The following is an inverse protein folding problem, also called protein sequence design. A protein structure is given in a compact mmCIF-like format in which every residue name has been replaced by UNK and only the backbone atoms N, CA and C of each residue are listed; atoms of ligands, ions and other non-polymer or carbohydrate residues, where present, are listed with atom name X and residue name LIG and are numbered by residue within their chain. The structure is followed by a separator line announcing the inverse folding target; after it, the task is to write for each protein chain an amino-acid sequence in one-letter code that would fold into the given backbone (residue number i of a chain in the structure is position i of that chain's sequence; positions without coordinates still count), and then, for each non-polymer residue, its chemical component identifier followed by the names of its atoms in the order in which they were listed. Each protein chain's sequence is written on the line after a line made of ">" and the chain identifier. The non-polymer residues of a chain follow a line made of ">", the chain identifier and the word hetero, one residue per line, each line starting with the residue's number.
data_IF_957354265930
#
_entry.id   IF_957354265930
#
_cell.length_a   1.000
_cell.length_b   1.000
_cell.length_c   1.000
_cell.angle_alpha   90.00
_cell.angle_beta   90.00
_cell.angle_gamma   90.00
#
_symmetry.space_group_name_H-M   'P 1'
#
loop_
_entity.id
_entity.type
_entity.pdbx_description
1 polymer ?
#
# COMPACT_ATOMS: atom_id res chain seq x y z
N UNK A 1 4.16 -15.52 -5.79
CA UNK A 1 2.99 -15.55 -6.12
C UNK A 1 1.65 -16.57 -5.83
N UNK A 2 1.93 -17.35 -5.57
CA UNK A 2 1.08 -18.67 -5.24
C UNK A 2 0.10 -18.06 -3.90
N UNK A 3 0.60 -18.02 -2.71
CA UNK A 3 -0.37 -17.64 -1.46
C UNK A 3 -1.43 -15.92 -1.67
N UNK A 4 -0.65 -15.27 -2.46
CA UNK A 4 -1.73 -14.04 -2.77
C UNK A 4 -3.10 -14.35 -3.12
N UNK A 5 -3.00 -15.57 -4.38
CA UNK A 5 -4.44 -16.42 -5.08
C UNK A 5 -4.64 -17.50 -3.75
N UNK A 6 -3.78 -18.42 -3.54
CA UNK A 6 -4.31 -18.87 -2.46
C UNK A 6 -4.96 -18.77 -1.27
N UNK A 7 -4.68 -17.56 -0.58
CA UNK A 7 -5.50 -17.35 0.81
C UNK A 7 -7.13 -17.28 0.24
N UNK A 8 -7.62 -16.88 -1.03
CA UNK A 8 -8.59 -17.23 -1.46
C UNK A 8 -9.45 -18.37 -0.75
N UNK A 9 -8.80 -19.60 -1.31
CA UNK A 9 -9.16 -20.95 -1.41
C UNK A 9 -9.23 -21.30 0.31
N UNK A 10 -8.95 -20.11 1.51
CA UNK A 10 -9.16 -20.38 2.95
C UNK A 10 -10.29 -20.13 3.34
N UNK A 11 -11.39 -20.37 3.41
CA UNK A 11 -12.15 -19.69 4.64
C UNK A 11 -11.88 -18.84 5.83
N UNK A 12 -10.93 -18.89 6.33
CA UNK A 12 -10.29 -18.11 7.29
C UNK A 12 -9.28 -16.73 6.35
N UNK A 13 -8.93 -17.08 5.70
CA UNK A 13 -8.10 -16.02 4.55
C UNK A 13 -9.18 -15.03 4.32
N UNK A 14 -10.15 -15.40 3.85
CA UNK A 14 -11.41 -15.04 2.81
C UNK A 14 -12.53 -13.92 4.36
N UNK A 15 -12.02 -14.67 5.65
CA UNK A 15 -12.58 -13.83 6.81
C UNK A 15 -11.87 -12.56 7.28
N UNK A 16 -10.48 -12.75 6.88
CA UNK A 16 -9.74 -12.13 6.98
C UNK A 16 -9.36 -10.72 6.00
N UNK A 17 -9.67 -10.96 5.26
CA UNK A 17 -10.12 -10.26 3.65
C UNK A 17 -10.76 -8.97 3.99
N UNK A 18 -11.90 -9.61 4.36
CA UNK A 18 -13.52 -9.13 4.80
C UNK A 18 -12.94 -8.16 5.90
N UNK A 19 -12.47 -8.45 6.96
CA UNK A 19 -12.24 -7.80 8.51
C UNK A 19 -11.09 -6.90 8.39
N UNK A 20 -10.15 -6.93 7.32
CA UNK A 20 -9.19 -5.91 7.15
C UNK A 20 -9.85 -4.63 6.55
N UNK A 21 -10.91 -5.27 5.26
CA UNK A 21 -11.20 -4.35 4.41
C UNK A 21 -12.95 -3.23 5.67
N UNK A 22 -13.41 -4.02 6.59
CA UNK A 22 -14.15 -3.59 7.10
C UNK A 22 -13.81 -2.47 8.16
N UNK A 23 -12.37 -3.03 8.85
CA UNK A 23 -11.61 -1.68 9.87
C UNK A 23 -10.89 -0.91 9.24
N UNK A 24 -10.43 -1.02 7.90
CA UNK A 24 -9.78 -0.19 7.37
C UNK A 24 -10.70 1.08 6.99
N UNK A 25 -11.87 0.62 6.13
CA UNK A 25 -12.75 1.37 5.39
C UNK A 25 -13.98 2.70 6.91
N UNK A 26 -14.33 1.65 7.70
CA UNK A 26 -14.52 2.35 9.29
C UNK A 26 -14.13 3.43 9.60
N UNK A 27 -12.40 3.16 9.64
CA UNK A 27 -11.63 4.45 10.40
C UNK A 27 -11.43 5.51 8.64
N UNK A 28 -11.58 4.98 7.40
CA UNK A 28 -10.95 5.67 6.40
C UNK A 28 -12.58 6.78 6.34
N UNK A 29 -13.41 6.08 6.34
CA UNK A 29 -14.71 6.83 5.71
C UNK A 29 -14.98 7.73 6.33
N UNK A 30 -14.75 8.32 7.43
CA UNK A 30 -15.02 9.41 8.34
C UNK A 30 -13.99 11.06 7.61
N UNK A 31 -12.76 10.26 7.22
CA UNK A 31 -11.57 11.17 6.77
C UNK A 31 -12.02 11.90 5.13
N UNK A 32 -12.44 10.50 4.59
CA UNK A 32 -12.90 11.04 3.23
C UNK A 32 -13.48 11.54 2.87
N UNK A 33 -14.57 11.92 3.72
CA UNK A 33 -15.69 12.97 3.70
C UNK A 33 -15.62 14.15 4.25
N UNK A 34 -14.98 14.22 5.34
CA UNK A 34 -14.58 15.50 6.17
C UNK A 34 -13.17 16.25 5.86
N UNK A 35 -11.92 15.48 5.44
CA UNK A 35 -11.00 15.92 5.37
C UNK A 35 -10.30 15.84 3.97
N UNK A 36 -10.79 15.93 2.76
CA UNK A 36 -10.26 15.35 1.66
C UNK A 36 -9.05 16.43 1.59
N UNK A 37 -7.89 16.11 0.70
CA UNK A 37 -6.79 16.87 0.49
C UNK A 37 -6.90 16.74 -1.00
N UNK A 38 -6.81 16.23 -1.49
CA UNK A 38 -7.43 16.38 -3.27
C UNK A 38 -8.25 15.95 -3.32
N UNK A 39 -9.61 16.85 -3.45
CA UNK A 39 -10.95 15.97 -3.71
C UNK A 39 -11.61 14.82 -4.84
N UNK A 40 -11.82 13.69 -4.40
CA UNK A 40 -11.88 12.53 -5.24
C UNK A 40 -10.84 11.64 -5.22
N UNK A 41 -9.80 12.18 -4.93
CA UNK A 41 -8.30 11.38 -4.85
C UNK A 41 -7.43 10.98 -3.83
N UNK A 42 -7.34 11.62 -3.10
CA UNK A 42 -7.09 11.64 -1.40
C UNK A 42 -7.23 12.66 -0.24
N UNK A 43 -7.08 11.94 0.51
CA UNK A 43 -7.53 12.19 1.85
C UNK A 43 -6.42 12.55 3.23
N UNK A 44 -6.88 13.24 4.27
CA UNK A 44 -6.10 12.23 5.66
C UNK A 44 -6.05 11.02 6.13
N UNK A 45 -5.20 10.16 5.92
CA UNK A 45 -5.67 8.69 5.88
C UNK A 45 -5.39 8.09 7.35
N UNK A 46 -5.58 8.72 8.45
CA UNK A 46 -5.51 7.76 9.67
C UNK A 46 -5.37 6.34 9.79
N UNK A 47 -6.65 6.04 9.17
CA UNK A 47 -6.92 4.13 8.52
C UNK A 47 -5.92 3.75 7.76
N UNK A 48 -4.89 4.71 7.38
CA UNK A 48 -3.81 4.20 6.72
C UNK A 48 -2.85 2.84 7.73
N UNK A 49 -3.09 3.20 8.98
CA UNK A 49 -2.51 2.41 9.50
C UNK A 49 -2.43 0.99 9.59
N UNK A 50 -3.84 0.62 9.52
CA UNK A 50 -4.79 -0.74 8.98
C UNK A 50 -4.19 -1.44 8.25
N UNK A 51 -3.90 -1.22 7.38
CA UNK A 51 -3.02 -2.06 6.49
C UNK A 51 -1.86 -2.73 6.58
N UNK A 52 -1.12 -1.65 7.02
CA UNK A 52 0.22 -1.71 7.71
C UNK A 52 0.45 -2.51 8.65
N UNK A 53 -0.33 -2.57 10.15
CA UNK A 53 -0.29 -3.38 10.63
C UNK A 53 -1.39 -4.94 10.55
N UNK A 54 -2.22 -4.81 10.03
CA UNK A 54 -2.75 -6.11 9.48
C UNK A 54 -2.03 -6.68 8.59
N UNK A 55 -1.40 -6.70 7.67
CA UNK A 55 -0.75 -7.34 7.13
C UNK A 55 0.80 -8.21 7.60
N UNK A 56 1.12 -7.47 8.42
CA UNK A 56 2.05 -7.71 9.14
C UNK A 56 1.85 -9.17 10.00
N UNK A 57 0.52 -9.31 10.22
CA UNK A 57 -0.15 -10.64 11.18
C UNK A 57 -1.03 -11.57 10.05
N UNK A 58 -1.44 -10.96 9.05
CA UNK A 58 -2.74 -11.73 8.17
C UNK A 58 -1.91 -11.94 6.91
N UNK A 59 -0.97 -10.98 6.63
CA UNK A 59 0.00 -11.65 5.37
C UNK A 59 -1.75 -10.54 4.10
N UNK A 60 -1.24 -11.76 3.02
CA UNK A 60 -1.67 -11.45 1.80
C UNK A 60 -2.91 -11.17 1.97
N UNK A 61 -4.30 -11.82 2.81
CA UNK A 61 -5.01 -11.17 3.31
C UNK A 61 -5.44 -10.07 3.43
N UNK A 62 -4.58 -9.46 4.59
CA UNK A 62 -4.51 -7.93 4.63
C UNK A 62 -4.28 -7.07 3.31
N UNK A 63 -3.67 -7.59 2.78
CA UNK A 63 -3.07 -6.73 1.50
C UNK A 63 -4.41 -6.63 0.18
N UNK A 64 -5.46 -8.00 0.35
CA UNK A 64 -6.15 -7.75 -0.65
C UNK A 64 -7.13 -7.12 0.16
N UNK A 65 -7.13 -7.36 1.55
CA UNK A 65 -8.41 -6.29 2.18
C UNK A 65 -8.16 -4.56 2.39
N UNK A 66 -6.75 -4.28 2.04
CA UNK A 66 -6.19 -2.85 1.95
C UNK A 66 -7.16 -2.44 0.62
N UNK A 67 -6.35 -3.47 -0.70
CA UNK A 67 -7.10 -2.77 -1.43
C UNK A 67 -8.64 -3.01 -1.44
N UNK A 68 -9.41 -3.79 -1.47
CA UNK A 68 -11.17 -3.65 -1.26
C UNK A 68 -11.22 -2.68 -0.49
N UNK A 69 -11.04 -2.75 0.51
CA UNK A 69 -10.95 -1.79 1.78
C UNK A 69 -11.53 -0.25 0.64
N UNK A 70 -9.74 0.03 0.44
CA UNK A 70 -9.95 1.32 -0.31
C UNK A 70 -11.38 1.28 -1.64
N UNK A 71 -11.40 0.43 -2.43
CA UNK A 71 -12.65 0.64 -3.39
C UNK A 71 -13.92 0.99 -2.45
N UNK A 72 -14.09 -0.13 -1.98
CA UNK A 72 -15.51 0.25 -0.72
C UNK A 72 -15.36 1.34 -0.39
N UNK A 73 -14.24 2.08 0.42
CA UNK A 73 -14.22 3.23 0.57
C UNK A 73 -14.48 4.67 -0.47
N UNK A 74 -13.79 4.29 -1.42
CA UNK A 74 -14.49 4.92 -2.60
C UNK A 74 -16.14 5.05 -3.12
N UNK A 75 -16.68 3.88 -2.89
CA UNK A 75 -17.70 3.56 -3.86
C UNK A 75 -18.77 4.38 -2.25
N UNK A 76 -18.52 4.58 -1.21
CA UNK A 76 -19.61 4.93 0.00
C UNK A 76 -19.32 6.46 0.12
N UNK A 77 -17.95 6.48 -0.25
CA UNK A 77 -17.34 8.20 -0.26
C UNK A 77 -17.80 8.67 -1.24
N UNK A 78 -18.65 8.40 -2.11
CA UNK A 78 -19.45 8.92 -3.66
C UNK A 78 -17.95 9.45 -4.20
N UNK A 79 -16.59 8.76 -4.10
CA UNK A 79 -15.40 9.18 -4.88
C UNK A 79 -15.21 8.09 -6.19
N UNK A 80 -15.89 6.96 -6.79
CA UNK A 80 -15.61 5.87 -7.33
C UNK A 80 -15.57 6.47 -8.83
N UNK A 81 -14.27 6.49 -9.37
CA UNK A 81 -13.85 6.61 -10.65
C UNK A 81 -13.04 5.90 -11.31
N UNK A 82 -12.35 5.90 -12.28
CA UNK A 82 -11.70 5.41 -13.02
C UNK A 82 -9.99 5.08 -12.58
N UNK A 83 -10.11 6.21 -11.20
CA UNK A 83 -8.71 5.99 -10.85
C UNK A 83 -8.68 5.02 -9.76
N UNK A 84 -10.11 4.58 -9.31
CA UNK A 84 -10.18 3.80 -8.31
C UNK A 84 -9.84 2.11 -7.91
N UNK A 85 -10.00 2.00 -9.75
CA UNK A 85 -8.87 0.93 -9.95
C UNK A 85 -7.21 0.74 -9.73
N UNK A 86 -6.45 1.98 -9.90
CA UNK A 86 -5.71 2.05 -9.20
C UNK A 86 -5.09 2.10 -8.27
N UNK A 87 -6.26 2.86 -6.99
CA UNK A 87 -6.59 3.36 -5.96
C UNK A 87 -6.37 1.30 -5.23
N UNK A 88 -7.39 0.65 -5.44
CA UNK A 88 -7.30 -0.59 -5.41
C UNK A 88 -6.38 -1.80 -5.49
N UNK A 89 -5.35 -0.84 -6.44
CA UNK A 89 -3.52 -2.28 -6.50
C UNK A 89 -3.11 -1.31 -6.05
N UNK A 90 -2.88 0.04 -5.70
CA UNK A 90 -1.92 0.71 -4.95
C UNK A 90 -2.41 0.30 -3.48
N UNK A 91 -2.98 0.47 -3.12
CA UNK A 91 -3.59 0.28 -1.57
C UNK A 91 -3.42 -1.65 -1.20
N UNK A 92 -3.81 -2.29 -2.24
CA UNK A 92 -3.19 -3.73 -2.44
C UNK A 92 -1.36 -4.01 -2.14
N UNK A 93 -0.67 -2.99 -2.96
CA UNK A 93 0.67 -2.88 -2.92
C UNK A 93 0.90 -2.31 -1.37
N UNK A 94 0.50 -1.27 -0.81
CA UNK A 94 0.54 -0.93 0.60
C UNK A 94 0.43 -1.92 1.31
N UNK A 95 -0.86 -2.48 1.45
CA UNK A 95 -0.71 -3.74 2.60
C UNK A 95 0.01 -4.70 2.04
N UNK A 96 0.64 -5.25 1.31
CA UNK A 96 1.31 -6.38 0.76
C UNK A 96 3.06 -6.25 0.95
N UNK A 97 3.86 -5.03 0.83
CA UNK A 97 5.40 -4.80 1.63
C UNK A 97 5.52 -4.82 2.39
N UNK A 98 4.46 -4.17 3.47
CA UNK A 98 4.74 -4.24 4.99
C UNK A 98 4.90 -5.59 5.47
N UNK A 99 4.43 -6.45 4.71
CA UNK A 99 4.24 -8.14 5.16
C UNK A 99 5.48 -8.69 5.08
N UNK A 100 5.71 -8.28 3.55
CA UNK A 100 6.94 -8.71 3.19
C UNK A 100 8.27 -8.60 3.82
N UNK A 101 8.49 -7.21 3.96
CA UNK A 101 9.35 -6.16 4.27
C UNK A 101 10.23 -6.80 5.84
N UNK A 102 9.40 -6.59 6.74
CA UNK A 102 8.71 -7.12 7.96
C UNK A 102 9.42 -8.47 8.11
N UNK A 103 9.45 -9.07 7.41
CA UNK A 103 9.42 -10.91 7.39
C UNK A 103 11.08 -11.02 7.47
N UNK A 104 11.98 -10.05 6.98
CA UNK A 104 13.53 -10.28 6.81
C UNK A 104 13.82 -10.57 8.50
N UNK A 105 13.67 -9.58 8.98
CA UNK A 105 13.88 -9.35 10.09
C UNK A 105 12.44 -8.44 11.34
N UNK A 106 12.14 -9.16 12.14
CA UNK A 106 10.85 -8.78 13.23
C UNK A 106 10.81 -7.50 13.96
N UNK A 107 12.22 -6.10 13.71
CA UNK A 107 12.26 -5.29 14.39
C UNK A 107 11.98 -4.29 13.97
N UNK A 108 11.96 -2.95 15.14
CA UNK A 108 11.62 -1.35 14.57
C UNK A 108 12.30 -0.86 12.75
N UNK A 109 13.30 -1.81 12.81
CA UNK A 109 13.96 -1.18 11.44
C UNK A 109 13.45 -1.69 10.59
N UNK A 110 13.06 -2.82 9.91
CA UNK A 110 12.07 -3.12 9.31
C UNK A 110 10.76 -2.81 8.97
N UNK A 111 10.29 -2.52 10.17
CA UNK A 111 8.75 -1.94 10.45
C UNK A 111 8.92 -0.91 9.73
N UNK A 112 9.70 0.30 9.84
CA UNK A 112 10.32 1.52 9.23
C UNK A 112 10.19 1.58 7.84
N UNK A 113 10.93 0.55 7.40
CA UNK A 113 11.18 0.24 6.10
C UNK A 113 10.24 -0.35 5.05
N UNK A 114 9.14 -1.05 5.98
CA UNK A 114 7.44 -1.93 5.39
C UNK A 114 6.90 -0.69 5.30
N UNK A 115 7.25 0.24 6.32
CA UNK A 115 6.23 1.65 5.57
C UNK A 115 6.02 2.61 4.94
N UNK A 116 8.10 2.80 4.68
CA UNK A 116 8.25 3.51 3.39
C UNK A 116 8.17 3.07 2.40
N UNK A 117 8.44 1.81 2.09
CA UNK A 117 8.82 1.15 0.86
C UNK A 117 6.99 0.90 0.28
N UNK A 118 5.93 0.21 1.23
CA UNK A 118 4.52 0.32 1.25
C UNK A 118 3.93 1.73 0.67
N UNK A 119 4.29 3.00 1.48
CA UNK A 119 4.07 4.20 0.91
C UNK A 119 4.41 4.77 -0.26
N UNK A 120 5.48 4.66 -0.55
CA UNK A 120 6.46 4.74 -1.80
C UNK A 120 5.48 3.71 -3.14
N UNK A 121 5.41 2.52 -2.53
CA UNK A 121 4.82 1.62 -3.89
C UNK A 121 3.36 1.89 -4.28
N UNK A 122 2.05 2.89 -3.31
CA UNK A 122 1.31 3.17 -3.32
C UNK A 122 0.80 4.02 -4.00
N UNK A 123 1.74 5.60 -3.20
CA UNK A 123 1.55 7.07 -4.23
C UNK A 123 2.41 6.48 -5.64
N UNK A 124 3.55 5.77 -6.13
CA UNK A 124 4.34 5.64 -7.26
C UNK A 124 3.11 5.00 -8.38
N UNK A 125 2.50 3.78 -7.75
CA UNK A 125 1.10 3.05 -8.87
C UNK A 125 -0.01 3.93 -8.55
N UNK A 126 -0.47 4.97 -7.64
CA UNK A 126 -1.63 5.50 -8.03
C UNK A 126 -1.37 6.70 -8.38
N UNK A 127 -0.10 7.29 -8.57
CA UNK A 127 0.30 8.42 -9.19
C UNK A 127 0.33 8.36 -10.69
N UNK A 128 1.11 7.25 -10.95
CA UNK A 128 1.37 6.70 -12.37
C UNK A 128 0.11 6.85 -13.01
N UNK A 129 -1.07 5.78 -12.39
CA UNK A 129 -2.44 5.41 -13.27
C UNK A 129 -3.16 6.66 -13.54
N UNK A 130 -3.16 7.56 -11.99
CA UNK A 130 -4.11 8.44 -12.20
C UNK A 130 -4.15 9.52 -13.23
N UNK A 131 -2.54 10.10 -13.40
CA UNK A 131 -1.97 11.21 -14.30
C UNK A 131 -2.02 10.33 -15.70
N UNK A 132 -1.83 8.74 -15.83
CA UNK A 132 -1.94 8.51 -17.09
C UNK A 132 -3.44 8.40 -17.42
N UNK A 133 -4.08 8.44 -17.08
CA UNK A 133 -5.85 9.35 -17.64
C UNK A 133 -6.14 10.34 -17.69
N UNK A 134 -4.85 11.59 -17.33
CA UNK A 134 -5.07 13.01 -17.03
C UNK A 134 -5.90 13.71 -16.29
N UNK A 135 -6.08 13.22 -15.05
CA UNK A 135 -6.78 13.37 -13.77
C UNK A 135 -6.23 14.11 -13.14
N UNK A 136 -4.93 13.83 -12.05
CA UNK A 136 -3.95 14.69 -11.57
C UNK A 136 -2.53 14.33 -11.70
N UNK A 137 -1.65 15.31 -11.82
CA UNK A 137 -0.37 15.43 -11.77
C UNK A 137 0.16 14.11 -11.05
N UNK A 138 0.87 13.37 -11.63
CA UNK A 138 2.19 12.52 -11.09
C UNK A 138 2.82 13.06 -9.65
N UNK A 139 3.58 14.25 -9.94
CA UNK A 139 4.48 15.06 -8.77
C UNK A 139 3.38 14.98 -7.62
N UNK A 140 1.90 15.60 -7.91
CA UNK A 140 1.13 16.15 -7.09
C UNK A 140 0.72 14.86 -5.99
N UNK A 141 -0.27 13.52 -6.36
CA UNK A 141 -0.38 12.49 -6.01
C UNK A 141 0.47 11.95 -5.54
N UNK A 142 1.65 11.21 -5.94
CA UNK A 142 2.41 10.50 -5.66
C UNK A 142 3.54 11.00 -4.58
N UNK A 143 3.77 12.33 -4.58
CA UNK A 143 4.21 12.78 -3.44
C UNK A 143 3.63 12.65 -1.84
N UNK A 144 2.51 13.57 -2.02
CA UNK A 144 1.19 13.26 -1.20
C UNK A 144 0.68 11.77 -0.84
N UNK A 145 0.65 11.35 -1.42
CA UNK A 145 0.17 9.78 -0.84
C UNK A 145 1.54 9.49 -0.40
N UNK A 146 2.28 9.53 -0.82
CA UNK A 146 3.60 8.86 -0.01
C UNK A 146 4.03 9.37 1.49
N UNK A 147 4.09 10.81 1.04
CA UNK A 147 4.22 11.83 2.62
C UNK A 147 3.22 10.97 3.46
N UNK A 148 1.92 11.17 3.53
CA UNK A 148 0.78 11.47 4.32
C UNK A 148 0.64 9.60 5.28
N UNK A 149 0.77 8.63 4.11
CA UNK A 149 0.77 7.24 4.54
C UNK A 149 2.25 7.00 5.35
N UNK A 150 3.27 7.42 5.17
CA UNK A 150 4.71 7.21 5.80
C UNK A 150 4.76 8.04 7.61
N UNK A 151 3.76 9.09 7.24
CA UNK A 151 4.15 10.31 8.48
C UNK A 151 2.42 9.44 9.34
N UNK A 152 1.33 8.98 9.13
CA UNK A 152 0.63 8.13 9.59
C UNK A 152 1.03 6.93 10.50
N UNK A 153 2.06 5.83 8.88
CA UNK A 153 2.76 4.51 9.54
C UNK A 153 3.62 5.10 10.59
N UNK A 154 4.07 6.35 10.77
CA UNK A 154 5.28 6.53 11.78
C UNK A 154 4.46 7.11 12.97
N UNK A 155 3.48 7.93 13.17
CA UNK A 155 3.06 8.67 14.00
C UNK A 155 1.75 7.56 15.29
N UNK A 156 1.36 6.69 14.23
CA UNK A 156 0.39 6.00 14.53
C UNK A 156 0.63 4.75 14.49
N UNK A 157 1.71 4.05 13.64
CA UNK A 157 1.90 2.85 13.33
C UNK A 157 3.35 2.25 14.48
N UNK A 158 4.25 2.94 14.83
CA UNK A 158 5.45 2.73 15.31
C UNK A 158 4.63 2.44 16.95
N UNK A 159 3.74 3.04 17.44
CA UNK A 159 3.34 3.15 18.91
C UNK A 159 2.47 1.73 18.95
N UNK A 160 1.69 1.68 18.15
CA UNK A 160 0.63 0.48 18.16
C UNK A 160 1.02 -0.56 17.31
N UNK A 161 2.16 -0.70 17.10
CA UNK A 161 3.18 -2.14 16.37
C UNK A 161 3.10 -3.56 17.79
N UNK A 162 3.63 -2.65 18.85
CA UNK A 162 3.83 -3.95 20.05
C UNK A 162 2.34 -4.16 20.32
N UNK A 163 1.48 -3.28 21.23
CA UNK A 163 -0.14 -3.37 21.18
C UNK A 163 -0.90 -4.46 20.21
N UNK A 164 -0.93 -4.04 18.83
CA UNK A 164 -1.39 -5.02 17.75
C UNK A 164 -1.07 -6.12 18.06
N UNK A 165 0.58 -6.64 17.62
CA UNK A 165 1.10 -7.80 17.58
C UNK A 165 0.65 -8.82 19.02
N UNK A 166 0.84 -8.26 20.19
CA UNK A 166 0.81 -8.67 21.57
C UNK A 166 -1.10 -9.42 21.42
N UNK A 167 -2.05 -8.29 20.92
CA UNK A 167 -3.37 -8.57 21.01
C UNK A 167 -3.88 -9.53 20.20
N UNK A 168 -3.35 -9.38 19.01
CA UNK A 168 -3.14 -10.44 18.03
C UNK A 168 -3.14 -11.77 18.26
N UNK A 169 -1.81 -12.11 18.88
CA UNK A 169 -1.65 -13.50 19.18
C UNK A 169 -2.25 -13.65 20.55
N UNK A 170 -2.72 -13.02 21.29
CA UNK A 170 -3.85 -13.56 22.68
C UNK A 170 -4.62 -14.39 22.22
N UNK A 171 -5.43 -13.64 21.27
CA UNK A 171 -6.55 -14.09 20.66
C UNK A 171 -6.85 -15.46 19.45
N UNK A 172 -4.82 -15.88 19.23
CA UNK A 172 -4.90 -16.18 18.54
C UNK A 172 -5.13 -16.02 16.99
N UNK A 173 -5.26 -15.29 16.53
CA UNK A 173 -5.76 -14.39 15.23
C UNK A 173 -4.52 -13.84 14.51
N UNK A 174 -3.73 -15.34 14.25
CA UNK A 174 -2.57 -14.59 12.95
C UNK A 174 -2.53 -16.09 11.99
N UNK A 175 -2.07 -15.83 10.84
CA UNK A 175 -1.93 -16.52 10.16
C UNK A 175 -0.44 -16.75 9.84
N UNK A 176 0.10 -18.39 9.99
CA UNK A 176 1.31 -19.21 9.25
C UNK A 176 0.95 -18.35 8.10
N UNK A 177 2.38 -17.08 7.59
CA UNK A 177 2.39 -16.85 6.00
C UNK A 177 3.20 -17.52 5.50
N UNK A 178 3.63 -18.00 4.15
CA UNK A 178 4.10 -18.68 3.40
C UNK A 178 5.60 -18.15 3.36
N UNK A 179 6.40 -18.70 2.83
CA UNK A 179 7.80 -18.55 2.06
C UNK A 179 7.98 -17.28 1.22
N UNK A 180 8.33 -16.41 2.19
CA UNK A 180 8.82 -15.21 1.19
C UNK A 180 10.11 -15.04 0.98
N UNK A 181 11.13 -14.57 0.27
CA UNK A 181 12.52 -14.53 -0.25
C UNK A 181 13.24 -13.81 1.43
N UNK A 182 13.90 -14.07 1.48
CA UNK A 182 14.91 -13.21 2.51
C UNK A 182 16.18 -12.54 1.51
N UNK A 183 15.96 -12.70 0.60
CA UNK A 183 17.35 -11.90 -0.38
C UNK A 183 17.28 -10.54 -0.36
N UNK A 184 18.33 -10.44 0.73
CA UNK A 184 18.86 -8.94 1.15
C UNK A 184 19.10 -7.72 -0.47
N UNK A 185 19.70 -8.17 -1.80
CA UNK A 185 20.01 -7.98 -2.90
C UNK A 185 18.24 -7.59 -3.46
N UNK A 186 17.50 -8.87 -3.40
CA UNK A 186 16.05 -8.21 -3.88
C UNK A 186 15.34 -6.95 -3.33
N UNK A 187 15.87 -7.35 -1.64
CA UNK A 187 15.19 -5.67 -1.17
C UNK A 187 15.92 -4.84 -1.43
N UNK A 188 16.88 -4.53 -1.53
CA UNK A 188 17.98 -3.29 -2.15
C UNK A 188 17.44 -2.74 -3.52
N UNK A 189 17.22 -4.06 -4.22
CA UNK A 189 16.32 -3.54 -5.82
C UNK A 189 15.05 -2.87 -5.37
N UNK A 190 14.40 -3.22 -4.83
CA UNK A 190 12.82 -2.80 -4.52
C UNK A 190 13.38 -1.11 -4.18
N UNK A 191 13.81 -1.09 -3.17
CA UNK A 191 13.64 0.45 -3.07
C UNK A 191 14.77 1.20 -3.77
N UNK A 192 15.71 0.50 -4.64
CA UNK A 192 16.01 1.52 -5.93
C UNK A 192 15.12 1.64 -6.87
N UNK A 193 14.62 0.73 -7.28
CA UNK A 193 12.89 0.90 -8.35
C UNK A 193 11.94 2.15 -7.78
N UNK A 194 11.96 2.10 -6.13
CA UNK A 194 10.78 3.05 -5.74
C UNK A 194 11.14 4.40 -5.60
N UNK A 195 12.16 4.71 -5.32
CA UNK A 195 13.46 5.93 -5.19
C UNK A 195 13.21 6.57 -6.27
N UNK A 196 13.92 5.88 -7.28
CA UNK A 196 14.27 5.72 -9.42
C UNK A 196 12.74 6.30 -9.42
N UNK A 197 12.05 5.37 -9.27
CA UNK A 197 10.29 5.59 -9.62
C UNK A 197 9.78 6.73 -9.46
N UNK A 198 9.85 7.05 -8.16
CA UNK A 198 9.62 8.09 -7.67
C UNK A 198 10.30 9.85 -7.89
N UNK A 199 11.59 9.60 -8.26
CA UNK A 199 12.58 10.65 -8.96
C UNK A 199 11.54 10.92 -10.75
N UNK A 200 12.44 9.68 -11.46
CA UNK A 200 11.62 9.98 -13.03
C UNK A 200 10.63 10.52 -12.82
N UNK A 201 9.42 10.05 -12.09
CA UNK A 201 7.58 10.14 -12.34
C UNK A 201 7.89 11.22 -12.24
N UNK A 202 8.54 12.32 -11.58
CA UNK A 202 8.71 13.88 -10.77
C UNK A 202 9.17 14.38 -12.19
N UNK A 203 10.25 14.11 -12.56
CA UNK A 203 11.37 14.51 -13.94
C UNK A 203 10.07 14.70 -14.94
N UNK A 204 9.39 13.70 -15.42
CA UNK A 204 8.54 13.29 -15.88
C UNK A 204 7.28 14.03 -16.19
N UNK A 205 6.66 14.21 -14.84
CA UNK A 205 5.63 15.28 -14.43
C UNK A 205 5.93 16.71 -14.26
N UNK A 206 6.74 17.24 -14.04
CA UNK A 206 7.29 18.71 -14.49
C UNK A 206 7.86 18.90 -15.80
N UNK A 207 7.74 17.87 -16.83
CA UNK A 207 8.56 18.20 -18.33
C UNK A 207 9.69 18.41 -17.98
N UNK A 208 10.80 17.92 -17.19
CA UNK A 208 11.98 18.13 -17.67
C UNK A 208 12.42 17.04 -18.40
N UNK A 209 12.34 15.49 -18.25
CA UNK A 209 12.48 14.48 -19.28
C UNK A 209 10.73 14.51 -19.86
N UNK A 210 10.65 14.68 -21.36
CA UNK A 210 9.59 14.72 -22.48
C UNK A 210 9.12 13.44 -22.40
N UNK A 211 8.68 12.54 -22.03
CA UNK A 211 7.66 10.95 -22.34
C UNK A 211 6.27 11.41 -21.37
N UNK A 212 5.57 10.65 -22.33
CA UNK A 212 4.14 9.95 -21.37
C UNK A 212 4.82 9.47 -19.80
N UNK A 213 3.96 10.59 -18.76
CA UNK A 213 4.06 9.67 -17.93
C UNK A 213 3.60 8.00 -17.66
N UNK A 214 2.79 7.55 -18.71
CA UNK A 214 2.37 6.42 -18.50
C UNK A 214 3.51 5.14 -19.35
N UNK A 215 3.86 5.98 -19.97
CA UNK A 215 5.00 4.81 -20.73
C UNK A 215 6.80 4.72 -20.30
N UNK A 216 6.68 6.33 -19.78
CA UNK A 216 8.23 6.90 -18.93
C UNK A 216 8.12 5.79 -17.49
N UNK A 217 7.07 5.66 -16.98
CA UNK A 217 7.19 5.22 -15.72
C UNK A 217 7.17 3.23 -15.88
N UNK A 218 6.07 3.14 -17.08
CA UNK A 218 5.56 1.57 -16.92
C UNK A 218 6.33 0.19 -16.52
N UNK A 219 7.97 0.60 -17.17
CA UNK A 219 9.50 -0.34 -16.25
C UNK A 219 9.47 -0.31 -15.07
N UNK A 220 8.97 0.91 -14.20
CA UNK A 220 9.32 1.13 -13.01
C UNK A 220 8.04 0.15 -12.44
N UNK A 221 6.86 0.54 -12.87
CA UNK A 221 6.00 -0.28 -12.32
C UNK A 221 5.71 -1.92 -12.63
N UNK A 222 6.19 -1.73 -13.54
CA UNK A 222 6.39 -3.77 -13.84
C UNK A 222 7.48 -4.18 -12.79
N UNK A 223 8.50 -3.88 -12.68
CA UNK A 223 9.65 -4.04 -11.95
C UNK A 223 9.09 -3.96 -10.37
N UNK A 224 8.55 -3.05 -10.11
CA UNK A 224 7.70 -2.77 -8.64
C UNK A 224 7.30 -4.21 -8.59
N UNK A 225 6.28 -4.44 -9.52
CA UNK A 225 5.02 -5.43 -8.71
C UNK A 225 5.49 -6.88 -8.64
N UNK A 226 6.79 -7.24 -9.99
CA UNK A 226 7.03 -8.47 -9.88
C UNK A 226 8.28 -8.53 -8.63
N UNK A 227 9.18 -7.43 -8.39
CA UNK A 227 10.03 -7.81 -7.02
C UNK A 227 9.20 -7.55 -5.85
N UNK A 228 7.53 -7.17 -5.71
CA UNK A 228 7.24 -7.22 -4.62
C UNK A 228 6.59 -8.30 -4.39
N UNK A 229 6.30 -9.46 -5.30
CA UNK A 229 5.92 -10.94 -5.19
C UNK A 229 6.71 -11.56 -5.26
N UNK A 230 7.78 -11.27 -5.26
CA UNK A 230 9.30 -12.13 -5.02
C UNK A 230 10.18 -12.14 -3.99
N UNK A 231 9.66 -11.28 -3.30
CA UNK A 231 10.64 -10.56 -1.68
C UNK A 231 9.25 -11.07 -1.35
#
# INVERSE_FOLDING_TARGET
>A
MIEVVRIWNSTRGVVLIVLTAVVYVAILLPFKVVLPIIPGFTELRPGAVIPILASISFGPAAAWGAGIGNLIGDILGGTLGLGSIFGLFGNFLYGLLPYRIYRYQKNLLFFVLGVVGSSLACGIFIGWGVDMLGLVPFTILASIITINNTIVGFVLGIPLLPFTLKRLKSINLTIKTGEGSNSIPLLILLFLVLISGLILGNLISVGIIRVRIGIGLLPHIILLVIISLLI
#
